data_IF_827259379078
#
_entry.id   IF_827259379078
#
_cell.length_a   1.000
_cell.length_b   1.000
_cell.length_c   1.000
_cell.angle_alpha   90.00
_cell.angle_beta   90.00
_cell.angle_gamma   90.00
#
_symmetry.space_group_name_H-M   'P 1'
#
loop_
_entity.id
_entity.type
_entity.pdbx_description
1 polymer ?
#
# COMPACT_ATOMS: atom_id res chain seq x y z
N UNK A 1 -19.10 30.87 8.43
CA UNK A 1 -19.74 29.24 8.32
C UNK A 1 -19.30 28.07 9.07
N UNK A 2 -19.12 28.13 11.09
CA UNK A 2 -18.22 27.29 11.62
C UNK A 2 -19.51 25.98 11.64
N UNK A 3 -18.86 25.16 10.83
CA UNK A 3 -19.41 23.62 10.68
C UNK A 3 -18.52 23.15 12.43
N UNK A 4 -19.25 22.80 13.24
CA UNK A 4 -18.96 21.93 14.60
C UNK A 4 -19.21 20.21 14.19
N UNK A 5 -18.27 19.66 13.71
CA UNK A 5 -18.33 18.00 13.77
C UNK A 5 -18.23 17.65 14.77
N UNK A 6 -19.08 17.14 15.71
CA UNK A 6 -18.90 16.81 17.01
C UNK A 6 -19.12 14.84 16.79
N UNK A 7 -18.41 14.51 17.26
CA UNK A 7 -18.44 12.93 17.85
C UNK A 7 -16.98 12.43 16.98
N UNK A 8 -15.93 11.98 17.49
CA UNK A 8 -15.25 10.73 17.69
C UNK A 8 -15.57 9.26 17.03
N UNK A 9 -15.97 9.32 15.39
CA UNK A 9 -16.10 8.13 15.04
C UNK A 9 -14.38 7.66 14.29
N UNK A 10 -13.61 6.76 14.47
CA UNK A 10 -12.29 6.05 14.26
C UNK A 10 -13.48 5.79 12.37
N UNK A 11 -12.27 6.60 11.74
CA UNK A 11 -12.43 5.78 10.10
C UNK A 11 -12.76 4.83 10.04
N UNK A 12 -13.45 4.15 9.52
CA UNK A 12 -13.64 2.67 8.96
C UNK A 12 -12.91 2.28 7.67
N UNK A 13 -12.71 1.00 7.47
CA UNK A 13 -12.08 0.78 5.93
C UNK A 13 -13.84 0.11 5.60
N UNK A 14 -13.09 -0.76 4.14
CA UNK A 14 -14.29 -1.32 3.43
C UNK A 14 -15.06 -2.28 3.86
N UNK A 15 -14.34 -2.90 5.21
CA UNK A 15 -14.75 -4.20 5.61
C UNK A 15 -15.93 -3.50 6.91
N UNK A 16 -15.61 -2.60 7.04
CA UNK A 16 -16.08 -1.75 8.56
C UNK A 16 -14.85 -1.90 9.54
N UNK A 17 -13.83 -2.19 9.51
CA UNK A 17 -13.06 -2.40 10.82
C UNK A 17 -12.30 -0.96 10.80
N UNK A 18 -11.70 -0.49 11.75
CA UNK A 18 -10.98 0.54 11.96
C UNK A 18 -9.90 0.89 11.07
N UNK A 19 -9.77 1.74 10.64
CA UNK A 19 -8.65 1.96 9.48
C UNK A 19 -7.52 2.69 10.59
N UNK A 20 -6.54 1.96 10.32
CA UNK A 20 -4.97 2.35 11.22
C UNK A 20 -4.68 3.32 10.27
N UNK A 21 -4.55 4.60 11.49
CA UNK A 21 -3.88 6.14 11.05
C UNK A 21 -2.59 6.19 12.02
N UNK A 22 -2.62 5.72 13.00
CA UNK A 22 -1.22 5.51 13.92
C UNK A 22 -0.83 4.34 14.26
N UNK A 23 0.44 4.21 14.29
CA UNK A 23 1.45 2.61 14.47
C UNK A 23 0.78 1.97 15.86
N UNK A 24 0.03 2.58 16.91
CA UNK A 24 -0.20 2.03 18.13
C UNK A 24 -1.96 1.19 17.60
N UNK A 25 -2.36 1.74 16.12
CA UNK A 25 -3.77 1.01 15.62
C UNK A 25 -3.12 -0.22 15.30
N UNK A 26 -2.18 -0.68 14.56
CA UNK A 26 -1.48 -1.65 13.97
C UNK A 26 -1.37 -3.32 15.50
N UNK A 27 -2.24 -4.28 15.32
CA UNK A 27 -2.13 -5.35 16.10
C UNK A 27 -1.46 -6.60 15.50
N UNK A 28 -0.32 -6.98 16.34
CA UNK A 28 -0.10 -7.72 15.88
C UNK A 28 -0.39 -9.01 15.68
N UNK A 29 -0.40 -10.17 14.10
CA UNK A 29 -1.38 -10.93 13.68
C UNK A 29 -0.19 -12.02 13.34
N UNK A 30 -0.38 -13.33 13.33
CA UNK A 30 -0.19 -14.50 12.61
C UNK A 30 -0.68 -14.19 10.81
N UNK A 31 0.23 -13.58 10.63
CA UNK A 31 0.20 -13.17 8.78
C UNK A 31 0.91 -13.14 7.65
N UNK A 32 1.12 -13.49 6.76
CA UNK A 32 2.30 -14.25 6.30
C UNK A 32 2.12 -12.78 4.93
N UNK A 33 2.59 -11.78 4.52
CA UNK A 33 2.01 -11.20 3.44
C UNK A 33 3.30 -11.17 2.07
N UNK A 34 3.10 -11.57 1.36
CA UNK A 34 3.93 -11.94 -0.10
C UNK A 34 3.36 -11.08 -0.98
N UNK A 35 4.31 -10.27 -1.45
CA UNK A 35 3.81 -9.46 -2.94
C UNK A 35 5.16 -9.86 -3.66
N UNK A 36 4.76 -10.13 -4.51
CA UNK A 36 5.17 -10.73 -6.23
C UNK A 36 4.91 -9.42 -7.24
N UNK A 37 6.01 -8.17 -7.07
CA UNK A 37 5.68 -7.68 -8.58
C UNK A 37 6.78 -7.95 -9.54
N UNK A 38 6.41 -7.40 -10.78
CA UNK A 38 7.55 -7.49 -11.76
C UNK A 38 8.10 -5.94 -11.65
N UNK A 39 7.69 -5.16 -11.40
CA UNK A 39 8.19 -3.50 -10.98
C UNK A 39 7.04 -2.64 -10.33
N UNK A 40 7.64 -1.96 -9.31
CA UNK A 40 6.77 -0.68 -8.44
C UNK A 40 7.15 0.13 -8.88
N UNK A 41 6.22 1.58 -9.15
CA UNK A 41 6.39 2.69 -9.31
C UNK A 41 7.10 3.63 -8.61
N UNK A 42 8.04 4.44 -8.64
CA UNK A 42 8.34 5.18 -7.93
C UNK A 42 7.66 5.98 -6.63
N UNK A 43 8.12 6.80 -5.52
CA UNK A 43 7.17 6.90 -4.69
C UNK A 43 7.09 8.29 -4.61
N UNK A 44 7.94 8.57 -5.39
CA UNK A 44 8.35 10.64 -5.69
C UNK A 44 8.26 11.16 -4.32
N UNK A 45 7.78 12.52 -4.07
CA UNK A 45 8.35 13.19 -2.90
C UNK A 45 8.75 14.33 -2.78
N UNK A 46 9.17 15.32 -4.34
CA UNK A 46 9.53 16.35 -4.86
C UNK A 46 8.82 16.99 -3.95
N UNK A 47 6.97 17.14 -3.99
CA UNK A 47 6.59 17.74 -3.13
C UNK A 47 4.96 16.73 -2.38
N UNK A 48 4.39 17.07 -1.73
CA UNK A 48 3.35 15.69 -1.49
C UNK A 48 2.17 16.22 -1.70
N UNK A 49 1.89 17.54 -2.81
CA UNK A 49 0.48 17.84 -3.36
C UNK A 49 0.72 17.96 -4.73
N UNK A 50 1.05 16.68 -5.59
CA UNK A 50 0.64 16.40 -7.16
C UNK A 50 1.71 16.11 -7.44
N UNK A 51 3.07 16.47 -7.09
CA UNK A 51 4.42 16.11 -7.94
C UNK A 51 4.38 14.44 -8.02
N UNK A 52 4.90 14.16 -9.38
CA UNK A 52 4.96 12.46 -10.09
C UNK A 52 6.13 12.53 -9.78
N UNK A 53 6.72 10.95 -9.16
CA UNK A 53 7.86 10.24 -9.33
C UNK A 53 8.45 11.11 -10.67
N UNK A 54 9.75 10.78 -10.88
CA UNK A 54 10.85 11.42 -12.15
C UNK A 54 10.40 10.31 -13.38
N UNK A 55 10.65 10.90 -14.38
CA UNK A 55 9.81 9.70 -15.57
C UNK A 55 10.85 8.72 -15.55
N UNK A 56 11.74 8.68 -15.53
CA UNK A 56 12.76 7.35 -15.02
C UNK A 56 12.45 6.10 -14.30
N UNK A 57 11.62 6.67 -13.16
CA UNK A 57 10.89 5.85 -11.80
C UNK A 57 9.44 5.76 -12.37
N UNK A 58 9.11 6.08 -13.46
CA UNK A 58 7.03 5.76 -13.89
C UNK A 58 7.46 4.68 -14.57
N UNK A 59 6.63 3.62 -14.62
CA UNK A 59 6.03 2.28 -15.40
C UNK A 59 5.16 2.91 -16.27
N UNK A 60 5.38 3.26 -17.84
CA UNK A 60 4.69 4.25 -18.67
C UNK A 60 3.79 2.69 -19.41
N UNK A 61 2.83 3.05 -19.99
CA UNK A 61 1.83 2.54 -20.33
C UNK A 61 2.50 1.40 -21.89
N UNK A 62 2.86 0.25 -21.49
CA UNK A 62 3.37 -0.74 -22.33
C UNK A 62 3.20 -1.86 -22.54
N UNK A 63 3.22 -3.17 -23.17
CA UNK A 63 3.11 -4.27 -23.10
C UNK A 63 4.64 -4.91 -22.35
N UNK A 64 4.17 -5.47 -21.18
CA UNK A 64 5.17 -6.24 -20.02
C UNK A 64 4.79 -7.39 -20.08
N UNK A 65 5.97 -8.48 -19.40
CA UNK A 65 5.87 -9.72 -19.66
C UNK A 65 6.49 -10.12 -18.41
N UNK A 66 5.87 -10.64 -17.35
CA UNK A 66 6.95 -11.12 -16.05
C UNK A 66 5.84 -12.61 -15.59
N UNK A 67 7.01 -13.27 -15.43
CA UNK A 67 6.11 -14.98 -15.34
C UNK A 67 7.66 -15.55 -13.49
N UNK A 68 7.28 -15.71 -12.65
CA UNK A 68 7.74 -16.53 -11.58
C UNK A 68 7.29 -17.74 -11.68
N UNK A 69 8.17 -18.74 -10.96
CA UNK A 69 7.85 -20.19 -10.04
C UNK A 69 8.28 -20.05 -8.63
N UNK A 70 7.28 -20.25 -8.24
CA UNK A 70 7.49 -20.91 -6.35
C UNK A 70 7.03 -22.42 -6.20
N UNK A 71 8.18 -22.90 -5.65
CA UNK A 71 8.43 -24.02 -5.45
C UNK A 71 8.80 -24.26 -3.67
N UNK A 72 8.24 -25.13 -3.22
CA UNK A 72 8.43 -25.51 -1.73
C UNK A 72 9.84 -26.38 -2.12
N UNK A 73 10.51 -25.99 -0.83
CA UNK A 73 11.79 -27.21 -1.13
C UNK A 73 11.61 -27.77 0.44
N UNK A 74 11.56 -29.00 0.61
CA UNK A 74 11.01 -30.21 1.55
C UNK A 74 11.98 -31.03 1.71
N UNK A 75 13.49 -30.12 3.20
CA UNK A 75 14.44 -30.47 3.73
C UNK A 75 14.18 -31.87 4.47
N UNK A 76 15.06 -33.12 4.21
CA UNK A 76 14.35 -34.53 5.12
C UNK A 76 15.91 -34.59 5.84
#
# INVERSE_FOLDING_TARGET
>A
MMMVLGKNSKRKDVLGNPKNSHLNDIKPRDLLNLNIDYRQMGVGGDNSWGAKPHDQYLIWPKDYTYSFIIQPIIIE
#
